data_IF_939513641853
#
_entry.id   IF_939513641853
#
_cell.length_a   1.000
_cell.length_b   1.000
_cell.length_c   1.000
_cell.angle_alpha   90.00
_cell.angle_beta   90.00
_cell.angle_gamma   90.00
#
_symmetry.space_group_name_H-M   'P 1'
#
loop_
_entity.id
_entity.type
_entity.pdbx_description
1 polymer ?
#
# COMPACT_ATOMS: atom_id res chain seq x y z
N UNK A 1 15.98 -22.41 -10.35
CA UNK A 1 16.93 -20.81 -9.97
C UNK A 1 18.27 -21.24 -11.14
N UNK A 2 18.21 -19.50 -11.19
CA UNK A 2 19.83 -19.20 -12.14
C UNK A 2 21.22 -19.51 -11.59
N UNK A 3 21.89 -20.25 -12.91
CA UNK A 3 23.16 -20.71 -12.14
C UNK A 3 24.09 -19.31 -11.41
N UNK A 4 24.55 -19.57 -10.28
CA UNK A 4 25.82 -18.44 -9.75
C UNK A 4 26.50 -17.90 -10.36
N UNK A 5 26.47 -16.01 -10.93
CA UNK A 5 26.67 -15.40 -11.39
C UNK A 5 26.22 -14.67 -12.94
N UNK A 6 24.59 -15.35 -13.07
CA UNK A 6 23.72 -14.93 -14.13
C UNK A 6 22.91 -13.96 -13.75
N UNK A 7 22.93 -12.54 -14.43
CA UNK A 7 22.19 -11.61 -13.98
C UNK A 7 20.79 -11.91 -14.37
N UNK A 8 19.83 -11.43 -13.13
CA UNK A 8 18.79 -11.04 -13.21
C UNK A 8 17.70 -10.24 -14.14
N UNK A 9 16.86 -10.40 -15.46
CA UNK A 9 17.28 -9.51 -16.08
C UNK A 9 15.53 -9.01 -16.42
N UNK A 10 15.06 -7.32 -16.07
CA UNK A 10 14.06 -7.04 -15.68
C UNK A 10 14.20 -5.93 -16.95
N UNK A 11 13.13 -6.89 -17.31
CA UNK A 11 12.64 -5.66 -18.69
C UNK A 11 11.28 -4.40 -18.51
N UNK A 12 11.54 -3.10 -18.62
CA UNK A 12 10.47 -2.48 -18.90
C UNK A 12 10.05 -1.84 -19.91
N UNK A 13 9.01 -2.18 -20.53
CA UNK A 13 8.20 -1.87 -21.94
C UNK A 13 8.13 -0.57 -21.58
N UNK A 14 8.66 0.64 -22.39
CA UNK A 14 7.99 1.90 -22.61
C UNK A 14 7.50 2.08 -23.87
N UNK A 15 6.58 3.37 -24.03
CA UNK A 15 5.37 3.45 -25.22
C UNK A 15 5.09 4.94 -24.88
N UNK A 16 4.63 5.23 -26.12
CA UNK A 16 4.68 6.98 -26.36
C UNK A 16 3.00 7.46 -25.04
N UNK A 17 3.59 8.48 -24.54
CA UNK A 17 2.65 8.79 -23.30
C UNK A 17 2.65 7.72 -21.78
N UNK A 18 3.74 6.99 -21.66
CA UNK A 18 3.72 6.62 -20.43
C UNK A 18 3.74 7.28 -19.12
N UNK A 19 2.96 7.11 -18.45
CA UNK A 19 3.33 7.91 -16.66
C UNK A 19 4.91 7.78 -16.33
N UNK A 20 5.90 8.57 -16.10
CA UNK A 20 6.95 8.60 -16.21
C UNK A 20 7.18 7.22 -14.65
N UNK A 21 6.46 7.86 -13.73
CA UNK A 21 7.05 7.24 -12.48
C UNK A 21 6.73 6.29 -12.36
N UNK A 22 5.85 5.85 -12.63
CA UNK A 22 5.32 4.13 -13.08
C UNK A 22 6.29 3.20 -13.59
N UNK A 23 6.93 3.56 -14.31
CA UNK A 23 8.35 3.33 -14.70
C UNK A 23 9.90 3.37 -14.00
N UNK A 24 9.98 4.48 -13.63
CA UNK A 24 10.99 4.80 -13.00
C UNK A 24 11.02 4.79 -11.29
N UNK A 25 9.46 5.12 -10.63
CA UNK A 25 9.59 4.40 -9.12
C UNK A 25 10.11 2.80 -8.92
N UNK A 26 9.64 2.01 -9.58
CA UNK A 26 9.92 0.92 -9.44
C UNK A 26 11.53 0.77 -9.92
N UNK A 27 11.94 1.22 -10.61
CA UNK A 27 13.13 1.32 -11.44
C UNK A 27 14.02 1.84 -10.61
N UNK A 28 14.16 2.53 -9.64
CA UNK A 28 15.19 3.20 -8.41
C UNK A 28 15.05 2.06 -7.36
N UNK A 29 14.40 1.30 -6.93
CA UNK A 29 14.29 0.03 -6.55
C UNK A 29 15.17 -1.06 -6.78
N UNK A 30 14.77 -1.25 -8.24
CA UNK A 30 14.99 -2.26 -8.68
C UNK A 30 16.63 -2.51 -9.06
N UNK A 31 16.91 -1.58 -9.48
CA UNK A 31 18.13 -1.35 -10.13
C UNK A 31 19.30 -1.89 -9.34
N UNK A 32 18.70 -1.46 -7.99
CA UNK A 32 20.14 -1.54 -6.66
C UNK A 32 20.50 -2.95 -6.08
N UNK A 33 19.89 -3.82 -6.77
CA UNK A 33 19.80 -5.05 -6.31
C UNK A 33 20.99 -5.78 -6.57
N UNK A 34 21.75 -6.67 -5.57
CA UNK A 34 23.16 -7.39 -6.52
C UNK A 34 22.45 -8.39 -7.38
N UNK A 35 23.33 -8.29 -8.71
CA UNK A 35 22.67 -9.47 -9.59
C UNK A 35 21.55 -8.53 -10.59
N UNK A 36 21.02 -7.81 -10.51
CA UNK A 36 19.90 -7.29 -11.14
C UNK A 36 20.04 -6.26 -12.05
N UNK A 37 19.60 -6.51 -13.65
CA UNK A 37 19.44 -5.56 -14.36
C UNK A 37 18.67 -5.09 -14.96
N UNK A 38 18.45 -3.68 -14.72
CA UNK A 38 16.69 -3.36 -15.37
C UNK A 38 17.33 -2.76 -16.69
N UNK A 39 16.13 -3.21 -17.90
CA UNK A 39 16.63 -2.29 -19.34
C UNK A 39 15.11 -2.03 -19.60
N UNK A 40 15.30 -0.73 -20.30
CA UNK A 40 13.72 0.26 -20.84
C UNK A 40 13.95 -0.56 -22.18
N UNK A 41 12.59 -1.05 -22.83
CA UNK A 41 12.42 -1.90 -24.28
C UNK A 41 11.53 -1.20 -24.83
N UNK A 42 11.36 -1.35 -26.15
CA UNK A 42 10.36 -0.77 -26.97
C UNK A 42 10.25 -1.52 -28.32
N UNK A 43 9.40 -1.19 -29.11
CA UNK A 43 9.37 -1.60 -30.58
C UNK A 43 11.09 -1.30 -31.08
N UNK A 44 11.29 -0.51 -31.27
CA UNK A 44 13.03 0.03 -31.56
C UNK A 44 13.80 0.83 -30.24
N UNK A 45 14.72 0.77 -30.23
CA UNK A 45 15.73 1.58 -29.38
C UNK A 45 15.15 2.72 -29.95
N UNK A 46 15.74 3.85 -29.29
CA UNK A 46 15.81 5.14 -29.19
C UNK A 46 14.81 6.00 -27.80
N UNK A 47 14.72 7.23 -28.62
CA UNK A 47 13.40 8.29 -27.50
C UNK A 47 12.26 7.55 -27.25
N UNK A 48 11.73 7.88 -26.40
CA UNK A 48 10.28 7.22 -26.46
C UNK A 48 9.40 8.66 -25.29
N UNK A 49 8.59 9.29 -26.06
CA UNK A 49 7.92 10.41 -25.58
C UNK A 49 6.95 10.18 -24.96
N UNK A 50 7.41 10.41 -23.37
CA UNK A 50 6.58 10.77 -22.07
C UNK A 50 5.67 11.56 -21.80
N UNK A 51 4.87 11.12 -20.83
CA UNK A 51 3.87 12.52 -19.62
C UNK A 51 3.29 13.12 -21.18
N UNK A 52 2.65 13.06 -22.19
CA UNK A 52 1.67 14.28 -22.96
C UNK A 52 3.14 15.24 -23.77
N UNK A 53 3.85 14.50 -24.11
CA UNK A 53 5.01 14.98 -24.82
C UNK A 53 6.03 16.42 -24.04
N UNK A 54 6.34 15.92 -23.03
CA UNK A 54 6.79 17.11 -21.93
C UNK A 54 8.13 16.01 -21.42
N UNK A 55 7.82 14.94 -21.63
CA UNK A 55 9.51 14.23 -20.89
C UNK A 55 10.11 13.13 -22.14
N UNK A 56 11.21 12.71 -21.95
CA UNK A 56 11.71 11.80 -23.14
C UNK A 56 12.23 10.67 -21.84
N UNK A 57 12.54 9.67 -22.49
CA UNK A 57 12.82 8.63 -21.69
C UNK A 57 13.53 7.17 -23.10
N UNK A 58 14.78 7.08 -22.88
CA UNK A 58 15.34 6.44 -23.54
C UNK A 58 14.86 4.75 -23.86
N UNK A 59 14.72 4.24 -24.70
CA UNK A 59 14.28 2.87 -24.35
C UNK A 59 16.21 1.87 -25.18
N UNK A 60 16.83 1.77 -24.62
CA UNK A 60 18.44 0.63 -25.10
C UNK A 60 18.63 -0.30 -25.52
N UNK A 61 17.26 -0.89 -25.47
CA UNK A 61 16.95 -1.75 -26.43
C UNK A 61 15.54 -2.26 -27.13
N UNK A 62 15.19 -3.16 -28.09
CA UNK A 62 13.87 -3.53 -28.68
C UNK A 62 13.41 -4.72 -27.90
N UNK A 63 12.29 -5.09 -28.07
CA UNK A 63 11.76 -6.52 -27.17
C UNK A 63 12.04 -7.59 -28.40
N UNK A 64 12.81 -7.19 -29.02
CA UNK A 64 13.67 -8.33 -30.30
C UNK A 64 14.97 -8.90 -29.21
N UNK A 65 15.71 -7.17 -28.95
CA UNK A 65 16.74 -8.18 -27.92
C UNK A 65 17.09 -8.35 -26.38
N UNK A 66 15.55 -8.65 -25.96
CA UNK A 66 15.36 -8.63 -24.44
C UNK A 66 14.17 -9.54 -24.74
N UNK A 67 13.64 -10.79 -24.85
CA UNK A 67 12.30 -11.17 -25.67
C UNK A 67 12.02 -12.42 -24.25
N UNK A 68 13.23 -12.50 -23.44
CA UNK A 68 12.86 -13.62 -22.19
C UNK A 68 13.04 -12.71 -20.99
N UNK A 69 12.81 -12.19 -20.34
CA UNK A 69 13.01 -10.96 -18.61
C UNK A 69 12.75 -12.26 -18.08
N UNK A 70 13.35 -11.89 -16.92
CA UNK A 70 13.41 -12.57 -15.67
C UNK A 70 12.23 -12.29 -14.98
N UNK A 71 12.03 -10.72 -14.84
CA UNK A 71 10.75 -9.57 -14.85
C UNK A 71 10.36 -9.35 -15.83
N UNK A 72 8.71 -8.74 -15.99
CA UNK A 72 8.23 -7.90 -16.43
C UNK A 72 7.81 -6.74 -15.64
N UNK A 73 7.91 -5.41 -16.17
CA UNK A 73 7.04 -4.51 -15.36
C UNK A 73 6.82 -3.82 -16.25
N UNK A 74 5.26 -4.08 -16.66
CA UNK A 74 4.44 -3.01 -17.29
C UNK A 74 3.90 -1.67 -16.38
N UNK A 75 4.51 -0.52 -17.22
CA UNK A 75 4.08 0.78 -16.64
C UNK A 75 2.58 1.28 -16.87
N UNK A 76 1.99 2.01 -16.45
CA UNK A 76 0.82 2.46 -16.96
C UNK A 76 0.89 4.14 -17.80
N UNK A 77 0.44 4.92 -17.63
CA UNK A 77 -0.12 6.13 -18.69
C UNK A 77 -1.08 6.56 -18.87
N UNK A 78 -1.26 7.87 -19.50
CA UNK A 78 -2.66 8.15 -19.63
C UNK A 78 -3.93 7.16 -20.16
N UNK A 79 -4.72 7.16 -19.82
CA UNK A 79 -5.92 5.92 -20.52
C UNK A 79 -6.50 5.88 -21.24
N UNK A 80 -6.43 7.26 -22.30
CA UNK A 80 -7.52 7.03 -23.04
C UNK A 80 -6.17 7.16 -24.31
N UNK A 81 -4.38 7.17 -24.22
CA UNK A 81 -3.57 6.78 -24.83
C UNK A 81 -2.58 5.38 -24.85
N UNK A 82 -3.23 4.79 -24.14
CA UNK A 82 -2.65 3.20 -23.98
C UNK A 82 -2.40 2.50 -25.06
N UNK A 83 -2.13 2.08 -25.22
CA UNK A 83 -1.23 1.08 -26.82
C UNK A 83 -2.64 -0.17 -26.36
N UNK A 84 -3.59 0.30 -25.69
CA UNK A 84 -4.44 -1.33 -25.68
C UNK A 84 -4.66 -2.40 -26.83
N UNK A 85 -4.14 -1.86 -28.32
CA UNK A 85 -4.03 -2.39 -29.49
C UNK A 85 -3.14 -3.02 -30.02
N UNK A 86 -1.89 -2.25 -29.62
CA UNK A 86 -0.74 -2.58 -30.04
C UNK A 86 -0.20 -3.67 -30.02
N UNK A 87 -0.08 -4.29 -31.29
CA UNK A 87 0.37 -5.19 -31.30
C UNK A 87 1.78 -6.07 -30.81
N UNK A 88 2.56 -5.67 -31.31
CA UNK A 88 3.87 -5.95 -31.09
C UNK A 88 4.19 -5.91 -29.40
N UNK A 89 3.69 -4.98 -28.59
CA UNK A 89 3.76 -4.64 -27.40
C UNK A 89 2.73 -6.43 -26.46
N UNK A 90 1.83 -5.75 -27.07
CA UNK A 90 0.70 -7.28 -26.85
C UNK A 90 1.33 -8.40 -26.88
N UNK A 91 2.15 -8.71 -27.87
CA UNK A 91 2.50 -10.00 -28.17
C UNK A 91 4.00 -10.28 -27.89
N UNK A 92 4.42 -9.06 -27.35
CA UNK A 92 6.33 -9.05 -26.69
C UNK A 92 5.52 -9.62 -25.35
N UNK A 93 4.96 -8.85 -24.35
CA UNK A 93 4.12 -9.15 -23.20
C UNK A 93 3.48 -10.59 -23.03
N UNK A 94 2.88 -10.92 -23.86
CA UNK A 94 2.30 -12.44 -23.75
C UNK A 94 3.94 -13.64 -23.65
N UNK A 95 4.41 -13.22 -24.49
CA UNK A 95 5.30 -14.28 -25.21
C UNK A 95 6.65 -14.06 -23.81
N UNK A 96 6.62 -12.85 -23.27
CA UNK A 96 7.90 -12.86 -22.08
C UNK A 96 7.19 -13.05 -20.75
N UNK A 97 5.95 -13.32 -20.66
CA UNK A 97 4.76 -13.58 -19.64
C UNK A 97 5.42 -15.41 -19.63
N UNK A 98 5.07 -15.99 -20.50
CA UNK A 98 5.37 -17.42 -20.57
C UNK A 98 6.66 -17.61 -19.39
N UNK A 99 8.32 -16.93 -20.01
CA UNK A 99 9.31 -17.21 -19.22
C UNK A 99 9.41 -16.39 -18.03
N UNK A 100 9.15 -15.67 -17.65
CA UNK A 100 8.66 -14.65 -16.24
C UNK A 100 8.76 -15.90 -15.40
N UNK A 101 9.54 -15.13 -14.22
CA UNK A 101 9.12 -15.37 -12.97
C UNK A 101 8.42 -14.61 -12.47
N UNK A 102 8.29 -13.23 -12.74
CA UNK A 102 6.97 -12.32 -12.87
C UNK A 102 7.11 -11.49 -13.58
N UNK A 103 5.12 -11.71 -13.52
CA UNK A 103 5.02 -10.37 -14.67
C UNK A 103 4.12 -9.53 -14.03
N UNK A 104 4.53 -8.10 -13.55
CA UNK A 104 4.25 -7.01 -12.81
C UNK A 104 3.78 -5.78 -13.83
N UNK A 105 2.91 -5.00 -13.21
CA UNK A 105 2.24 -3.90 -13.76
C UNK A 105 2.47 -2.57 -12.64
N UNK A 106 2.51 -1.75 -13.16
CA UNK A 106 2.13 -0.18 -11.84
C UNK A 106 0.74 0.63 -12.91
N UNK A 107 -0.03 0.63 -12.26
CA UNK A 107 -1.34 1.96 -12.24
C UNK A 107 -1.87 1.07 -13.33
N UNK A 108 -2.38 2.04 -14.68
CA UNK A 108 -2.98 1.70 -15.47
C UNK A 108 -2.28 0.90 -16.19
N UNK A 109 -1.15 0.11 -15.99
CA UNK A 109 -0.08 -0.99 -17.04
C UNK A 109 -0.95 -1.82 -16.74
N UNK A 110 -1.66 -2.42 -15.83
CA UNK A 110 -2.84 -3.84 -15.31
C UNK A 110 -3.76 -3.75 -16.44
N UNK A 111 -4.09 -2.65 -17.37
CA UNK A 111 -5.14 -2.61 -18.47
C UNK A 111 -4.03 -3.10 -19.75
N UNK A 112 -2.70 -3.41 -20.17
CA UNK A 112 -2.22 -3.33 -20.69
C UNK A 112 -1.84 -5.13 -20.61
N UNK A 113 -1.30 -5.43 -19.80
CA UNK A 113 -1.80 -7.13 -19.19
C UNK A 113 -3.47 -7.54 -19.51
N UNK A 114 -4.08 -6.96 -19.07
CA UNK A 114 -5.94 -7.25 -19.40
C UNK A 114 -6.08 -7.50 -20.97
N UNK A 115 -5.50 -6.61 -21.80
CA UNK A 115 -5.69 -6.64 -23.28
C UNK A 115 -4.78 -7.89 -23.88
N UNK A 116 -3.51 -7.83 -23.20
CA UNK A 116 -2.63 -9.00 -23.94
C UNK A 116 -3.60 -10.42 -22.75
N UNK A 117 -4.43 -10.58 -22.24
CA UNK A 117 -5.33 -11.54 -21.75
C UNK A 117 -4.74 -12.28 -20.91
N UNK A 118 -3.71 -11.88 -19.85
CA UNK A 118 -3.19 -12.34 -18.71
C UNK A 118 -4.11 -12.30 -17.34
N UNK A 119 -4.76 -11.51 -17.50
CA UNK A 119 -5.59 -11.25 -16.23
C UNK A 119 -6.98 -11.87 -16.04
N UNK A 120 -7.78 -12.84 -16.77
CA UNK A 120 -9.10 -13.50 -16.53
C UNK A 120 -9.17 -14.56 -15.22
N UNK A 121 -9.65 -13.98 -14.13
CA UNK A 121 -9.60 -14.62 -13.05
C UNK A 121 -8.72 -14.30 -11.84
N UNK A 122 -7.87 -13.88 -12.12
CA UNK A 122 -6.74 -13.00 -11.96
C UNK A 122 -7.45 -11.96 -10.60
N UNK A 123 -6.56 -12.09 -9.62
CA UNK A 123 -7.35 -11.16 -8.71
C UNK A 123 -5.83 -10.19 -8.59
N UNK A 124 -6.68 -8.70 -9.04
CA UNK A 124 -5.40 -7.87 -9.70
C UNK A 124 -5.85 -6.66 -9.06
N UNK A 125 -5.06 -5.66 -8.80
CA UNK A 125 -5.52 -3.70 -8.65
C UNK A 125 -4.77 -3.00 -9.88
N UNK A 126 -5.30 -1.67 -10.28
CA UNK A 126 -4.90 -0.80 -11.37
C UNK A 126 -4.91 0.56 -10.26
N UNK A 127 -4.57 1.46 -11.15
CA UNK A 127 -5.26 3.02 -10.70
C UNK A 127 -6.92 2.70 -10.29
N UNK A 128 -7.13 3.44 -9.86
CA UNK A 128 -8.27 3.27 -8.88
C UNK A 128 -9.60 3.67 -10.11
N UNK A 129 -9.30 4.77 -10.84
CA UNK A 129 -10.00 5.46 -11.93
C UNK A 129 -10.34 4.35 -13.05
N UNK A 130 -9.23 3.23 -13.02
CA UNK A 130 -9.69 2.46 -14.17
C UNK A 130 -10.14 1.06 -13.63
N UNK A 131 -10.58 0.87 -12.83
CA UNK A 131 -11.35 -0.25 -11.44
C UNK A 131 -12.58 -1.15 -12.75
N UNK A 132 -13.66 -0.13 -13.43
CA UNK A 132 -14.51 -0.66 -14.29
C UNK A 132 -13.32 -1.64 -15.61
N UNK A 133 -12.64 -1.07 -16.42
CA UNK A 133 -12.08 -1.46 -17.23
C UNK A 133 -10.85 -2.76 -17.11
N UNK A 134 -10.85 -2.74 -15.95
CA UNK A 134 -10.04 -4.04 -15.27
C UNK A 134 -10.97 -5.05 -15.00
N UNK A 135 -11.83 -4.75 -14.28
CA UNK A 135 -13.51 -5.74 -14.48
C UNK A 135 -13.74 -6.44 -15.91
N UNK A 136 -13.26 -5.32 -16.59
CA UNK A 136 -14.02 -5.92 -18.11
C UNK A 136 -13.07 -7.00 -18.55
N UNK A 137 -11.46 -7.07 -18.34
CA UNK A 137 -10.97 -7.95 -19.04
C UNK A 137 -11.04 -9.39 -17.92
N UNK A 138 -11.75 -9.40 -17.16
CA UNK A 138 -12.16 -10.63 -16.29
C UNK A 138 -11.45 -10.76 -15.43
N UNK A 139 -10.65 -9.42 -14.68
CA UNK A 139 -10.07 -9.20 -13.38
C UNK A 139 -10.83 -9.43 -12.09
N UNK A 140 -10.32 -10.36 -10.82
CA UNK A 140 -11.18 -9.73 -9.84
C UNK A 140 -10.56 -8.86 -9.18
N UNK A 141 -10.70 -7.57 -9.03
CA UNK A 141 -10.54 -6.13 -8.82
C UNK A 141 -10.33 -6.06 -7.21
N UNK A 142 -9.24 -6.08 -6.86
CA UNK A 142 -8.77 -5.58 -5.36
C UNK A 142 -8.61 -3.90 -5.57
N UNK A 143 -8.51 -3.60 -4.07
CA UNK A 143 -8.23 -1.68 -3.87
C UNK A 143 -6.52 -1.68 -3.44
N UNK A 144 -6.27 -3.02 -2.99
CA UNK A 144 -4.71 -3.37 -2.05
C UNK A 144 -4.11 -2.41 -2.94
N UNK A 145 -2.79 -1.48 -2.16
CA UNK A 145 -1.86 -0.66 -2.79
C UNK A 145 -0.85 -1.93 -3.75
N UNK A 146 -1.02 -2.77 -3.53
CA UNK A 146 0.07 -3.83 -4.50
C UNK A 146 -0.43 -5.20 -4.45
N UNK A 147 -0.75 -6.23 -4.80
CA UNK A 147 -1.29 -7.76 -4.89
C UNK A 147 -0.11 -8.57 -5.56
N UNK A 148 0.20 -9.87 -5.43
CA UNK A 148 1.11 -11.29 -6.05
C UNK A 148 -0.40 -12.05 -5.75
N UNK A 149 -0.56 -12.50 -7.04
CA UNK A 149 -1.41 -13.46 -7.41
C UNK A 149 -0.51 -14.59 -8.20
N UNK A 150 -0.11 -15.06 -8.07
CA UNK A 150 0.72 -16.44 -8.60
C UNK A 150 2.12 -15.32 -9.20
N UNK A 151 2.44 -15.86 -10.50
CA UNK A 151 3.72 -14.94 -10.88
C UNK A 151 3.10 -13.57 -11.37
N UNK A 152 1.84 -13.32 -11.08
CA UNK A 152 1.40 -11.92 -11.53
C UNK A 152 1.80 -11.06 -10.21
N UNK A 153 1.92 -9.83 -10.61
CA UNK A 153 2.39 -9.00 -9.35
C UNK A 153 1.72 -7.47 -9.61
N UNK A 154 0.49 -7.12 -9.51
CA UNK A 154 0.04 -5.78 -9.44
C UNK A 154 0.40 -4.63 -8.67
N UNK A 155 0.33 -3.17 -9.08
CA UNK A 155 0.41 -2.34 -8.20
C UNK A 155 -0.67 -1.02 -8.37
N UNK A 156 -1.40 -0.68 -7.57
CA UNK A 156 -2.20 0.27 -7.87
C UNK A 156 -1.64 1.63 -8.55
N UNK A 157 -2.27 2.89 -8.41
CA UNK A 157 -1.56 4.36 -8.62
C UNK A 157 -0.42 4.77 -8.46
N UNK A 158 0.62 5.13 -9.63
CA UNK A 158 1.88 5.59 -9.84
C UNK A 158 2.74 5.19 -8.41
N UNK A 159 2.78 5.92 -7.71
CA UNK A 159 3.68 6.01 -6.58
C UNK A 159 4.03 4.61 -5.98
N UNK A 160 2.68 3.57 -6.22
CA UNK A 160 3.22 2.12 -5.73
C UNK A 160 3.69 1.34 -6.29
N UNK A 161 4.27 1.65 -7.70
CA UNK A 161 5.18 1.03 -7.85
C UNK A 161 6.55 1.46 -7.06
N UNK A 162 6.82 1.85 -6.66
CA UNK A 162 8.06 2.16 -5.57
C UNK A 162 7.83 0.99 -4.16
N UNK A 163 6.11 1.00 -3.51
CA UNK A 163 6.36 0.27 -2.81
C UNK A 163 6.16 -1.26 -3.24
N UNK A 164 5.88 -1.85 -4.74
CA UNK A 164 6.08 -3.01 -4.76
C UNK A 164 7.57 -3.76 -4.76
N UNK A 165 8.07 -2.45 -5.92
CA UNK A 165 9.33 -3.50 -6.06
C UNK A 165 9.90 -3.44 -4.61
N UNK A 166 10.30 -2.80 -3.45
CA UNK A 166 10.64 -3.03 -2.28
C UNK A 166 10.20 -4.44 -1.98
N UNK A 167 8.91 -4.46 -2.36
CA UNK A 167 8.26 -5.78 -1.90
C UNK A 167 9.06 -6.68 -2.84
N UNK A 168 9.05 -6.78 -3.80
CA UNK A 168 9.63 -7.89 -4.91
C UNK A 168 11.33 -7.37 -4.53
N UNK A 169 12.08 -6.87 -4.43
CA UNK A 169 13.33 -6.83 -3.63
C UNK A 169 13.52 -7.92 -2.12
N UNK A 170 12.41 -7.85 -1.76
CA UNK A 170 12.45 -8.80 -0.42
C UNK A 170 12.50 -10.29 -0.50
N UNK A 171 11.74 -10.59 -1.88
CA UNK A 171 11.54 -11.87 -2.65
C UNK A 171 12.50 -12.24 -3.41
N UNK A 172 13.25 -11.19 -4.13
CA UNK A 172 14.26 -11.46 -5.33
C UNK A 172 15.52 -11.94 -4.45
N UNK A 173 15.74 -10.81 -2.99
CA UNK A 173 17.18 -11.78 -2.46
C UNK A 173 16.85 -11.91 -1.35
N UNK A 174 16.73 -11.00 -0.07
CA UNK A 174 16.09 -10.99 1.05
C UNK A 174 15.37 -9.22 1.89
N UNK A 175 14.99 -10.07 3.21
CA UNK A 175 14.82 -8.90 3.71
C UNK A 175 15.04 -7.58 4.21
N UNK A 176 16.49 -8.17 4.59
CA UNK A 176 17.60 -7.20 4.83
C UNK A 176 18.59 -6.03 3.87
N UNK A 177 18.35 -7.02 2.17
CA UNK A 177 18.51 -6.62 1.60
C UNK A 177 17.37 -5.13 1.06
N UNK A 178 16.14 -5.72 0.77
CA UNK A 178 15.18 -4.91 0.79
C UNK A 178 14.84 -3.47 1.70
N UNK A 179 15.41 -3.87 3.07
CA UNK A 179 15.38 -2.87 4.29
C UNK A 179 16.41 -1.86 3.90
N UNK A 180 17.72 -2.35 2.96
CA UNK A 180 18.86 -1.53 2.58
C UNK A 180 18.34 -0.38 1.44
N UNK A 181 17.79 -0.85 0.25
CA UNK A 181 17.43 -0.48 -0.28
C UNK A 181 16.40 0.96 0.01
N UNK A 182 15.65 0.44 0.74
CA UNK A 182 14.31 1.44 0.94
C UNK A 182 15.49 2.61 1.94
N UNK A 183 16.04 2.39 2.62
CA UNK A 183 16.54 3.17 3.68
C UNK A 183 17.76 3.78 2.43
N UNK A 184 18.72 3.40 1.45
CA UNK A 184 19.36 3.89 0.42
C UNK A 184 18.62 5.10 -0.22
N UNK A 185 17.57 4.93 -0.52
CA UNK A 185 16.70 5.90 -1.28
C UNK A 185 16.03 6.69 -0.76
N UNK A 186 16.02 6.47 0.93
CA UNK A 186 15.19 7.66 2.11
C UNK A 186 14.11 7.33 1.69
N UNK A 187 13.04 5.88 1.35
CA UNK A 187 11.78 5.90 1.12
C UNK A 187 10.84 5.61 2.51
N UNK A 188 10.83 6.95 3.23
CA UNK A 188 10.08 7.24 4.20
C UNK A 188 9.00 8.21 3.93
N UNK A 189 7.99 8.18 2.87
CA UNK A 189 7.10 9.51 2.60
C UNK A 189 6.17 9.87 3.35
N UNK A 190 6.50 10.94 3.93
CA UNK A 190 5.25 11.73 4.51
C UNK A 190 4.64 12.67 3.90
N UNK A 191 3.78 12.30 3.52
CA UNK A 191 2.65 13.18 2.31
C UNK A 191 2.17 14.13 3.06
N UNK A 192 1.69 15.91 2.85
CA UNK A 192 1.57 17.11 3.27
C UNK A 192 0.34 16.27 3.32
N UNK A 193 -0.67 15.81 2.57
CA UNK A 193 -2.29 15.71 3.01
C UNK A 193 -2.42 14.11 2.82
N UNK A 194 -3.74 14.19 3.19
CA UNK A 194 -4.10 12.62 3.45
C UNK A 194 -5.13 12.39 2.09
N UNK A 195 -4.93 12.43 0.79
CA UNK A 195 -5.79 12.63 0.01
C UNK A 195 -5.12 11.89 -0.86
N UNK A 196 -3.96 11.25 -0.93
CA UNK A 196 -3.51 9.87 -1.94
C UNK A 196 -4.30 8.71 -1.84
N UNK A 197 -5.87 8.11 -1.26
CA UNK A 197 -6.18 7.30 -1.25
C UNK A 197 -7.84 8.03 -1.63
N UNK A 198 -8.26 7.21 -2.87
CA UNK A 198 -9.76 7.59 -3.10
C UNK A 198 -11.03 7.72 -1.68
N UNK A 199 -10.59 6.68 -0.84
CA UNK A 199 -11.54 5.88 0.11
C UNK A 199 -11.48 7.19 0.99
N UNK A 200 -10.24 8.05 1.10
CA UNK A 200 -10.21 9.15 2.43
C UNK A 200 -10.45 10.21 1.58
N UNK A 201 -10.54 10.69 0.52
CA UNK A 201 -10.63 11.64 -0.30
C UNK A 201 -12.16 12.34 -0.52
N UNK A 202 -12.90 11.51 0.51
CA UNK A 202 -14.84 11.76 0.61
C UNK A 202 -15.39 13.09 0.10
N UNK A 203 -14.47 14.01 -0.15
CA UNK A 203 -15.14 15.38 -0.84
C UNK A 203 -14.43 15.39 -1.96
N UNK A 204 -15.40 15.98 -3.37
CA UNK A 204 -14.49 16.24 -4.45
C UNK A 204 -13.71 17.22 -4.68
N UNK A 205 -12.16 16.92 -4.83
CA UNK A 205 -11.34 18.15 -4.95
C UNK A 205 -11.77 19.32 -6.41
N UNK A 206 -12.24 19.87 -5.98
CA UNK A 206 -13.11 20.52 -7.10
C UNK A 206 -11.98 22.09 -7.04
N UNK A 207 -11.36 21.80 -8.25
CA UNK A 207 -10.18 22.92 -9.10
C UNK A 207 -10.56 23.50 -9.90
N UNK A 208 -11.16 24.93 -9.11
CA UNK A 208 -12.28 26.15 -10.07
C UNK A 208 -10.61 26.74 -10.95
N UNK A 209 -11.14 26.58 -12.29
CA UNK A 209 -9.97 27.69 -13.05
C UNK A 209 -8.87 27.07 -13.93
N UNK A 210 -8.51 25.71 -13.99
CA UNK A 210 -7.66 25.33 -14.39
C UNK A 210 -8.34 24.55 -15.92
N UNK A 211 -7.46 24.76 -16.86
CA UNK A 211 -7.72 24.40 -18.20
C UNK A 211 -7.16 22.70 -18.57
N UNK A 212 -6.21 22.72 -17.37
CA UNK A 212 -5.17 21.03 -17.27
C UNK A 212 -5.20 20.10 -16.74
N UNK A 213 -6.11 21.08 -15.61
CA UNK A 213 -6.56 19.90 -14.38
C UNK A 213 -8.36 19.80 -14.63
N UNK A 214 -8.39 18.95 -15.89
CA UNK A 214 -9.80 18.44 -16.18
C UNK A 214 -10.41 17.95 -14.71
N UNK A 215 -11.52 18.32 -14.17
CA UNK A 215 -11.78 17.90 -12.72
C UNK A 215 -10.86 16.93 -12.10
N UNK A 216 -10.62 16.61 -11.24
CA UNK A 216 -9.96 15.32 -10.74
C UNK A 216 -11.17 15.39 -9.67
N UNK A 217 -12.55 14.81 -10.55
CA UNK A 217 -13.76 14.30 -9.99
C UNK A 217 -13.69 13.23 -9.21
N UNK A 218 -13.40 12.98 -7.98
CA UNK A 218 -13.67 12.01 -7.44
C UNK A 218 -15.21 11.20 -7.17
N UNK A 219 -15.30 11.30 -8.78
CA UNK A 219 -16.91 10.93 -9.16
C UNK A 219 -16.15 9.20 -9.13
N UNK A 220 -16.49 8.62 -8.25
CA UNK A 220 -15.76 7.22 -8.33
C UNK A 220 -16.40 6.26 -9.07
N UNK A 221 -15.85 5.55 -9.71
CA UNK A 221 -16.00 4.60 -10.86
C UNK A 221 -17.11 3.39 -9.90
N UNK A 222 -18.22 3.55 -10.32
CA UNK A 222 -19.06 2.47 -9.32
C UNK A 222 -18.91 1.49 -9.15
N UNK A 223 -18.01 0.86 -9.65
CA UNK A 223 -17.13 -0.37 -8.94
C UNK A 223 -16.40 0.20 -7.55
N UNK A 224 -15.79 0.86 -7.90
CA UNK A 224 -14.48 1.43 -6.52
C UNK A 224 -15.77 2.29 -5.68
N UNK A 225 -17.08 2.93 -5.86
CA UNK A 225 -18.41 2.74 -4.84
C UNK A 225 -18.15 1.45 -4.02
N UNK A 226 -18.51 0.43 -5.01
CA UNK A 226 -19.33 -0.43 -4.44
C UNK A 226 -18.24 -1.36 -3.77
N UNK A 227 -16.58 -1.65 -3.64
CA UNK A 227 -15.80 -1.63 -2.95
C UNK A 227 -15.43 -0.39 -1.77
N UNK A 228 -15.82 0.93 -1.66
CA UNK A 228 -15.81 1.68 -0.73
C UNK A 228 -16.75 0.74 0.18
N UNK A 229 -18.08 0.79 -0.04
CA UNK A 229 -18.79 0.49 1.01
C UNK A 229 -18.79 -0.85 1.35
N UNK A 230 -18.06 -1.79 0.82
CA UNK A 230 -17.42 -2.70 1.63
C UNK A 230 -16.68 -3.08 2.20
N UNK A 231 -15.38 -1.84 1.87
CA UNK A 231 -14.50 -1.79 2.60
C UNK A 231 -14.05 -0.68 3.91
N UNK A 232 -15.29 0.36 3.43
CA UNK A 232 -15.09 1.48 4.38
C UNK A 232 -15.43 0.96 5.67
N UNK A 233 -14.73 1.71 6.97
CA UNK A 233 -15.54 1.64 8.41
C UNK A 233 -17.06 2.23 7.97
N UNK A 234 -17.83 0.71 8.08
CA UNK A 234 -19.02 0.76 7.80
C UNK A 234 -19.74 2.29 8.85
N UNK A 235 -20.02 2.95 8.19
CA UNK A 235 -20.70 4.42 8.97
C UNK A 235 -22.41 3.23 10.09
N UNK A 236 -21.97 3.18 11.16
CA UNK A 236 -22.42 2.28 12.23
C UNK A 236 -23.87 3.56 12.61
N UNK A 237 -24.61 3.58 11.54
CA UNK A 237 -25.59 4.54 12.31
C UNK A 237 -26.34 3.66 13.72
N UNK A 238 -26.68 4.29 14.73
CA UNK A 238 -26.42 3.65 16.18
C UNK A 238 -28.16 2.66 16.10
N UNK A 239 -29.06 2.43 14.72
CA UNK A 239 -30.08 1.38 14.40
C UNK A 239 -29.37 0.63 14.30
N UNK A 240 -27.75 -0.40 14.01
CA UNK A 240 -27.07 -0.89 13.38
C UNK A 240 -25.88 -0.85 14.12
N UNK A 241 -26.04 -0.60 15.06
CA UNK A 241 -25.17 -0.68 16.50
C UNK A 241 -25.43 -1.98 17.38
N UNK A 242 -24.75 -3.07 17.44
CA UNK A 242 -24.62 -4.20 17.86
C UNK A 242 -24.07 -3.53 19.59
N UNK A 243 -24.59 -3.56 21.04
CA UNK A 243 -23.83 -3.30 22.13
C UNK A 243 -22.97 -4.35 22.21
N UNK A 244 -22.14 -3.82 22.53
CA UNK A 244 -20.67 -4.58 22.84
C UNK A 244 -21.07 -5.18 24.09
N UNK A 245 -19.95 -6.63 24.36
CA UNK A 245 -20.07 -7.57 25.64
C UNK A 245 -19.47 -6.49 27.10
N UNK A 246 -19.23 -5.48 26.33
CA UNK A 246 -18.93 -4.20 27.35
C UNK A 246 -19.09 -2.92 27.57
N UNK A 247 -18.70 -2.05 28.20
CA UNK A 247 -18.65 -0.58 27.96
C UNK A 247 -17.85 0.19 28.47
N UNK A 248 -17.10 1.16 28.09
CA UNK A 248 -16.37 1.96 28.62
C UNK A 248 -16.77 3.32 29.76
N UNK A 249 -15.98 2.96 30.88
CA UNK A 249 -16.93 3.50 32.01
C UNK A 249 -16.29 4.99 32.24
N UNK A 250 -14.62 4.62 32.24
CA UNK A 250 -14.09 6.02 32.33
C UNK A 250 -12.78 5.71 31.57
N UNK A 251 -11.92 7.16 30.90
CA UNK A 251 -10.78 7.42 30.00
C UNK A 251 -10.29 8.55 30.76
N UNK A 252 -9.10 8.09 31.58
CA UNK A 252 -8.32 9.16 31.88
C UNK A 252 -6.70 9.26 30.78
N UNK A 253 -6.34 10.25 30.45
CA UNK A 253 -5.22 10.71 29.72
C UNK A 253 -4.43 11.23 30.55
N UNK A 254 -3.12 10.82 30.88
CA UNK A 254 -2.11 11.58 31.52
C UNK A 254 -1.12 11.82 30.76
N UNK A 255 -0.43 12.76 30.44
CA UNK A 255 0.74 13.08 29.43
C UNK A 255 1.65 13.58 30.52
N UNK A 256 3.14 13.05 30.84
CA UNK A 256 4.38 13.32 31.28
C UNK A 256 4.99 13.51 30.45
N UNK A 257 5.66 14.97 30.52
CA UNK A 257 6.69 15.21 29.69
C UNK A 257 8.01 15.44 30.40
N UNK A 258 8.88 15.04 29.29
CA UNK A 258 10.39 14.76 29.75
C UNK A 258 11.07 15.46 28.36
N UNK A 259 12.61 15.55 28.62
CA UNK A 259 12.97 16.80 28.30
C UNK A 259 13.47 15.90 26.62
N UNK A 260 13.42 14.46 26.57
CA UNK A 260 13.34 13.31 25.80
C UNK A 260 12.73 12.27 25.43
N UNK A 261 11.31 12.84 25.94
CA UNK A 261 10.74 11.87 25.69
C UNK A 261 9.00 12.36 26.32
N UNK A 262 8.21 11.70 25.89
CA UNK A 262 6.75 11.95 26.55
C UNK A 262 6.24 10.45 26.78
N UNK A 263 5.94 10.49 27.92
CA UNK A 263 4.67 9.44 28.38
C UNK A 263 3.34 9.61 28.22
N UNK A 264 3.06 8.92 27.68
CA UNK A 264 1.21 9.03 27.79
C UNK A 264 0.71 8.03 28.68
N UNK A 265 0.24 7.68 29.43
CA UNK A 265 -0.74 6.94 30.29
C UNK A 265 -2.26 6.96 30.09
N UNK A 266 -2.84 5.95 29.56
CA UNK A 266 -4.28 5.58 28.81
C UNK A 266 -4.48 4.86 30.35
N UNK A 267 -5.49 5.36 31.08
CA UNK A 267 -6.27 4.62 32.56
C UNK A 267 -7.52 4.49 31.00
N UNK A 268 -8.38 2.95 31.50
CA UNK A 268 -9.58 2.54 30.95
C UNK A 268 -10.35 1.75 31.80
N UNK A 269 -11.45 2.41 32.03
CA UNK A 269 -12.37 1.66 32.80
C UNK A 269 -13.23 0.78 31.83
N UNK A 270 -12.99 -0.94 31.80
CA UNK A 270 -14.33 -1.33 30.86
C UNK A 270 -14.95 -2.06 31.89
N UNK A 271 -16.28 -1.75 31.85
CA UNK A 271 -17.31 -2.86 32.22
C UNK A 271 -18.28 -3.71 31.51
N UNK A 272 -17.78 -4.90 32.04
CA UNK A 272 -19.16 -5.96 30.86
C UNK A 272 -20.75 -5.99 31.02
N UNK A 273 -20.96 -5.82 30.18
CA UNK A 273 -22.23 -5.85 29.47
C UNK A 273 -23.40 -6.66 29.81
N UNK A 274 -22.50 -7.98 29.42
CA UNK A 274 -23.47 -9.46 29.51
C UNK A 274 -22.13 -10.31 29.95
N UNK A 275 -22.27 -10.92 30.55
CA UNK A 275 -21.40 -12.22 31.19
C UNK A 275 -20.91 -13.46 30.39
N UNK A 276 -21.51 -13.63 29.51
CA UNK A 276 -21.38 -15.13 28.61
C UNK A 276 -20.60 -15.04 27.41
N UNK A 277 -20.08 -14.43 26.89
CA UNK A 277 -19.03 -13.85 25.84
C UNK A 277 -17.92 -12.46 25.58
N UNK A 278 -17.29 -12.45 25.99
CA UNK A 278 -16.11 -11.42 26.26
C UNK A 278 -15.12 -11.27 24.90
N UNK A 279 -15.59 -10.26 24.23
CA UNK A 279 -15.40 -9.84 22.65
C UNK A 279 -13.82 -9.39 23.00
N UNK A 280 -12.91 -9.62 22.22
CA UNK A 280 -11.38 -9.28 22.54
C UNK A 280 -11.48 -7.41 22.04
N UNK A 281 -10.62 -7.32 22.74
CA UNK A 281 -10.41 -4.98 22.71
C UNK A 281 -9.31 -5.23 22.09
N UNK A 282 -9.35 -4.78 21.21
CA UNK A 282 -8.49 -4.11 20.01
C UNK A 282 -8.28 -2.79 20.59
N UNK A 283 -7.01 -2.06 20.53
CA UNK A 283 -6.47 -0.81 20.37
C UNK A 283 -5.31 -0.76 19.51
N UNK A 284 -5.84 0.15 18.57
CA UNK A 284 -5.24 0.47 17.00
C UNK A 284 -4.46 1.63 17.90
N UNK A 285 -2.66 1.83 17.66
CA UNK A 285 -1.72 3.02 17.76
C UNK A 285 -0.70 2.88 16.75
N UNK A 286 -0.49 4.25 15.77
CA UNK A 286 0.73 4.08 15.30
C UNK A 286 2.09 4.68 15.65
N UNK A 287 3.38 4.45 15.40
CA UNK A 287 4.37 4.63 15.73
C UNK A 287 4.15 4.52 18.07
N UNK A 288 4.01 3.58 18.49
CA UNK A 288 3.81 3.08 19.66
C UNK A 288 4.53 2.20 20.03
N UNK A 289 5.58 2.29 21.12
CA UNK A 289 6.02 1.04 21.65
C UNK A 289 4.97 0.83 23.19
N UNK A 290 4.70 -0.49 23.63
CA UNK A 290 3.93 -0.89 24.44
C UNK A 290 5.44 -1.12 25.34
N UNK A 291 5.29 -0.83 26.63
CA UNK A 291 5.80 -1.30 27.56
C UNK A 291 5.48 -2.25 28.97
N UNK A 292 4.47 -1.97 28.98
CA UNK A 292 3.84 -2.71 29.85
C UNK A 292 1.98 -3.10 29.93
N UNK A 293 1.41 -4.13 30.09
CA UNK A 293 -0.07 -3.66 30.67
C UNK A 293 -0.42 -4.38 32.09
N UNK A 294 -1.68 -3.62 32.77
CA UNK A 294 -1.51 -4.31 33.38
C UNK A 294 -3.08 -4.02 33.71
N UNK A 295 -3.82 -5.39 34.48
CA UNK A 295 -5.34 -5.83 35.05
C UNK A 295 -5.29 -5.76 36.05
N UNK A 296 -6.34 -5.35 36.79
CA UNK A 296 -6.23 -5.00 38.06
C UNK A 296 -5.13 -4.76 38.83
N UNK A 297 -4.34 -3.71 38.38
CA UNK A 297 -2.85 -3.38 38.87
C UNK A 297 -1.63 -4.34 38.60
N UNK A 298 -1.92 -5.30 38.05
CA UNK A 298 -0.97 -6.69 37.93
C UNK A 298 -0.69 -6.73 36.77
N UNK A 299 0.56 -6.43 36.53
CA UNK A 299 1.46 -6.68 35.62
C UNK A 299 1.08 -7.89 34.78
N UNK A 300 0.96 -7.81 33.46
CA UNK A 300 0.32 -9.28 32.87
C UNK A 300 2.06 -9.05 31.74
N UNK A 301 2.64 -10.66 31.87
CA UNK A 301 3.38 -10.68 30.70
C UNK A 301 2.87 -10.84 29.43
N UNK A 302 3.26 -10.18 28.25
CA UNK A 302 3.12 -9.67 26.80
C UNK A 302 2.22 -10.99 26.35
N UNK A 303 2.48 -12.19 26.82
CA UNK A 303 1.96 -13.62 26.19
C UNK A 303 0.68 -13.44 25.82
N UNK A 304 -0.09 -13.58 26.52
CA UNK A 304 -2.01 -13.07 27.05
C UNK A 304 -2.22 -11.95 25.87
N UNK A 305 -1.54 -10.96 25.32
CA UNK A 305 -1.93 -10.07 24.55
C UNK A 305 -1.45 -10.24 23.06
N UNK A 306 -2.24 -9.55 22.23
CA UNK A 306 -1.52 -10.30 20.71
C UNK A 306 -0.86 -8.61 20.24
N UNK A 307 -0.16 -8.62 20.45
CA UNK A 307 0.30 -7.10 19.83
C UNK A 307 1.16 -7.04 18.54
N UNK A 308 0.93 -6.56 17.92
CA UNK A 308 1.14 -5.85 16.97
C UNK A 308 2.32 -4.62 16.64
N UNK A 309 2.91 -4.26 15.21
CA UNK A 309 3.45 -2.99 15.03
C UNK A 309 1.91 -1.36 15.25
N UNK A 310 0.63 -2.05 14.95
CA UNK A 310 -0.06 -1.04 14.92
C UNK A 310 -1.35 -1.65 15.50
N UNK A 311 -1.30 -2.61 16.65
CA UNK A 311 -2.08 -3.17 17.02
C UNK A 311 -2.24 -3.88 18.58
N UNK A 312 -2.79 -3.91 19.62
CA UNK A 312 -3.14 -4.28 21.11
C UNK A 312 -4.23 -5.27 21.01
N UNK A 313 -4.23 -6.17 20.85
CA UNK A 313 -5.54 -7.56 21.10
C UNK A 313 -5.55 -8.02 22.65
N UNK A 314 -6.25 -7.75 23.69
CA UNK A 314 -6.70 -8.59 24.46
C UNK A 314 -7.96 -9.73 24.24
N UNK A 315 -7.45 -10.86 24.50
CA UNK A 315 -8.10 -12.04 23.75
C UNK A 315 -9.12 -12.43 24.58
N UNK A 316 -9.15 -12.49 25.57
CA UNK A 316 -10.30 -12.24 27.00
C UNK A 316 -10.12 -10.99 28.07
N UNK A 317 -11.90 -11.24 28.12
CA UNK A 317 -11.76 -9.99 29.66
C UNK A 317 -12.22 -10.62 30.49
N UNK A 318 -12.24 -10.30 32.20
CA UNK A 318 -12.73 -10.90 32.95
C UNK A 318 -14.55 -10.34 33.34
N UNK A 319 -14.32 -11.01 33.77
CA UNK A 319 -15.93 -11.41 34.04
C UNK A 319 -16.73 -9.99 35.06
N UNK A 320 -15.79 -9.33 36.02
CA UNK A 320 -16.00 -8.67 36.93
C UNK A 320 -15.42 -7.45 36.71
N UNK A 321 -16.25 -6.27 37.05
CA UNK A 321 -15.50 -5.15 36.91
C UNK A 321 -14.38 -4.42 37.09
N UNK A 322 -13.44 -4.23 35.79
CA UNK A 322 -11.92 -4.18 36.16
C UNK A 322 -11.50 -2.75 36.22
N UNK A 323 -10.39 -2.01 36.64
CA UNK A 323 -9.43 -1.17 36.17
C UNK A 323 -8.38 -1.54 35.64
N UNK A 324 -8.11 -0.42 34.45
CA UNK A 324 -7.30 -1.18 33.48
C UNK A 324 -6.45 0.34 33.44
N UNK A 325 -5.20 0.07 33.71
CA UNK A 325 -3.84 1.00 33.83
C UNK A 325 -3.14 0.75 32.60
N UNK A 326 -3.45 1.46 30.94
CA UNK A 326 -2.37 0.77 30.41
C UNK A 326 -1.45 1.99 29.86
N UNK A 327 -0.45 1.70 30.62
CA UNK A 327 1.04 2.54 30.52
C UNK A 327 1.48 2.75 29.01
N UNK A 328 1.26 3.69 27.80
CA UNK A 328 2.23 3.68 27.29
C UNK A 328 3.43 4.80 26.78
N UNK A 329 4.32 4.38 27.07
CA UNK A 329 5.51 5.43 26.92
C UNK A 329 5.66 5.64 25.40
N UNK A 330 5.86 6.69 24.62
CA UNK A 330 5.85 7.21 23.65
C UNK A 330 7.90 7.86 23.97
N UNK A 331 8.54 7.01 23.02
CA UNK A 331 9.51 7.66 22.74
C UNK A 331 10.16 8.48 21.89
N UNK A 332 9.50 10.24 22.05
CA UNK A 332 9.96 10.77 20.70
C UNK A 332 11.42 11.35 20.86
N UNK A 333 11.71 10.60 19.88
CA UNK A 333 13.18 11.33 19.14
C UNK A 333 13.29 12.83 18.98
N UNK A 334 14.01 13.50 19.55
CA UNK A 334 13.90 14.73 19.16
C UNK A 334 15.08 14.60 17.76
N UNK A 335 14.51 15.05 16.68
CA UNK A 335 15.56 15.84 15.56
C UNK A 335 16.09 16.48 16.10
N UNK A 336 17.71 16.58 15.44
CA UNK A 336 18.48 17.86 16.30
C UNK A 336 18.08 19.42 15.94
N UNK A 337 16.75 19.37 15.20
CA UNK A 337 16.45 21.01 14.79
C UNK A 337 15.11 21.47 15.36
N UNK A 338 15.22 21.43 16.73
CA UNK A 338 14.50 22.81 17.45
C UNK A 338 12.62 22.93 17.42
N UNK A 339 12.29 22.00 16.64
CA UNK A 339 10.65 22.01 16.63
C UNK A 339 10.09 20.84 17.12
N UNK A 340 9.07 21.57 18.57
CA UNK A 340 8.23 20.31 19.11
C UNK A 340 7.35 20.31 18.34
N UNK A 341 7.11 18.97 17.66
CA UNK A 341 6.25 19.04 16.55
C UNK A 341 5.53 17.44 17.52
N UNK A 342 4.18 18.39 18.25
CA UNK A 342 2.89 17.23 18.82
C UNK A 342 2.41 16.80 18.01
N UNK A 343 2.99 15.52 17.23
CA UNK A 343 2.09 14.61 16.50
C UNK A 343 1.07 14.03 17.28
N UNK A 344 -0.15 14.20 16.51
CA UNK A 344 -1.32 13.71 17.38
C UNK A 344 -1.51 12.56 17.28
N UNK A 345 -1.92 12.07 18.60
CA UNK A 345 -2.04 10.52 18.92
C UNK A 345 -3.35 10.30 18.72
N UNK A 346 -3.72 9.48 17.84
CA UNK A 346 -5.46 8.57 17.43
C UNK A 346 -5.21 7.17 18.23
N UNK A 347 -6.03 7.28 18.50
CA UNK A 347 -6.13 5.96 19.27
C UNK A 347 -7.53 5.47 18.38
N UNK A 348 -7.75 4.40 17.51
CA UNK A 348 -9.42 3.88 17.50
C UNK A 348 -9.24 2.46 18.01
N UNK A 349 -10.51 2.72 19.18
CA UNK A 349 -10.55 1.03 19.19
C UNK A 349 -12.30 0.53 18.26
N UNK A 350 -11.51 -0.88 17.80
CA UNK A 350 -12.38 -1.22 17.11
C UNK A 350 -12.66 -2.89 17.86
N UNK A 351 -14.19 -3.31 17.64
CA UNK A 351 -14.29 -4.82 17.99
C UNK A 351 -14.10 -5.48 16.20
N UNK A 352 -13.28 -6.41 16.12
CA UNK A 352 -13.14 -7.30 15.32
C UNK A 352 -13.93 -8.58 15.63
N UNK A 353 -15.48 -8.23 14.59
CA UNK A 353 -16.18 -9.57 14.31
C UNK A 353 -15.79 -10.80 13.91
#
# INVERSE_FOLDING_TARGET
MKPMGSKIQVAIPIFNNITVLDAIGPYEALHRLPGVSVTFVSDKPGLVVADEGRFKIEASASFEDLPNPDILLVPGGTPKLLPLDHKPLLDYIRKAHECTTFTTSVCTGALILGAAGLLKGVKATTHWAAYPQLKEYGAKVTSQRYIKQGKIVTAAGVSSGIDMAIYLASIITNEKIAKAVQLMIEYDPQPPYDAGTWLRARKPIEIAGSSRFSTVSVGASPVAEEMAVKEAPKESFLKYYKPTGYHFDTVELKFVLFEKKTTVVFKIRVLPRNSSESPPLVLDGRDVKLLFVKINDEERELEEVAVTSRHLTLKSLPVQPFLRVLDVIRRSFQEKNGSNVIRRAFLTCYCLS
#
